data_IF_801509392410
#
_entry.id   IF_801509392410
#
_cell.length_a   1.000
_cell.length_b   1.000
_cell.length_c   1.000
_cell.angle_alpha   90.00
_cell.angle_beta   90.00
_cell.angle_gamma   90.00
#
_symmetry.space_group_name_H-M   'P 1'
#
loop_
_entity.id
_entity.type
_entity.pdbx_description
1 polymer ?
#
# COMPACT_ATOMS: atom_id res chain seq x y z
N UNK A 1 13.18 16.30 -19.03
CA UNK A 1 12.39 15.32 -18.16
C UNK A 1 13.66 14.19 -19.07
N UNK A 2 14.74 13.91 -18.38
CA UNK A 2 15.81 12.94 -18.65
C UNK A 2 15.47 11.66 -18.33
N UNK A 3 14.63 10.43 -19.00
CA UNK A 3 14.06 9.63 -19.01
C UNK A 3 15.32 8.30 -18.65
N UNK A 4 15.77 7.94 -18.12
CA UNK A 4 16.74 6.85 -17.36
C UNK A 4 17.22 5.95 -18.63
N UNK A 5 18.12 5.92 -19.65
CA UNK A 5 18.12 5.27 -21.19
C UNK A 5 17.79 3.29 -21.05
N UNK A 6 18.04 3.25 -19.32
CA UNK A 6 17.94 1.93 -19.34
C UNK A 6 16.30 1.11 -19.25
N UNK A 7 15.06 2.41 -19.05
CA UNK A 7 13.70 2.12 -18.51
C UNK A 7 13.52 0.98 -19.54
N UNK A 8 13.97 0.54 -20.39
CA UNK A 8 12.88 -0.66 -21.28
C UNK A 8 13.38 -2.24 -21.02
N UNK A 9 14.49 -1.66 -19.96
CA UNK A 9 15.23 -2.95 -19.49
C UNK A 9 14.25 -3.65 -18.35
N UNK A 10 13.71 -2.32 -17.20
CA UNK A 10 13.43 -2.64 -16.54
C UNK A 10 11.70 -2.33 -16.06
N UNK A 11 11.31 -3.32 -17.25
CA UNK A 11 9.70 -3.35 -17.26
C UNK A 11 9.58 -4.18 -16.66
N UNK A 12 8.37 -4.40 -16.04
CA UNK A 12 7.73 -5.20 -14.53
C UNK A 12 6.49 -5.72 -15.25
N UNK A 13 5.47 -4.95 -15.20
CA UNK A 13 4.81 -4.98 -16.42
C UNK A 13 4.14 -4.29 -17.00
N UNK A 14 3.35 -4.74 -18.26
CA UNK A 14 2.91 -4.20 -19.02
C UNK A 14 1.28 -4.97 -19.62
N UNK A 15 0.57 -4.16 -19.74
CA UNK A 15 -0.94 -4.63 -20.60
C UNK A 15 -1.55 -4.28 -21.87
N UNK A 16 -0.39 -4.37 -22.52
CA UNK A 16 -0.76 -5.12 -24.24
C UNK A 16 0.35 -3.85 -25.03
N UNK A 17 0.17 -4.11 -26.20
CA UNK A 17 1.16 -3.77 -26.79
C UNK A 17 1.69 -1.97 -26.71
N UNK A 18 0.31 -1.28 -26.53
CA UNK A 18 0.27 0.35 -26.07
C UNK A 18 -0.63 0.37 -24.50
N UNK A 19 -0.40 -0.39 -24.56
CA UNK A 19 -1.06 -0.60 -23.07
C UNK A 19 -0.17 0.57 -21.60
N UNK A 20 -0.67 0.85 -20.58
CA UNK A 20 0.04 1.36 -19.40
C UNK A 20 1.36 0.10 -19.17
N UNK A 21 2.32 0.78 -18.65
CA UNK A 21 3.84 0.08 -18.26
C UNK A 21 3.87 0.33 -16.77
N UNK A 22 4.58 -0.50 -15.97
CA UNK A 22 4.84 -0.63 -14.74
C UNK A 22 6.49 -1.15 -14.71
N UNK A 23 7.23 0.14 -14.11
CA UNK A 23 8.88 -0.24 -14.10
C UNK A 23 9.36 -0.32 -12.99
N UNK A 24 9.90 -1.38 -12.62
CA UNK A 24 10.55 -1.93 -11.45
C UNK A 24 9.17 -2.04 -9.93
N UNK A 25 9.64 -2.29 -9.15
CA UNK A 25 8.37 -2.92 -7.62
C UNK A 25 9.05 -2.16 -6.49
N UNK A 26 7.99 -1.50 -5.69
CA UNK A 26 8.00 -1.34 -4.54
C UNK A 26 8.78 -2.43 -3.71
N UNK A 27 9.58 -2.11 -2.83
CA UNK A 27 10.55 -3.51 -1.94
C UNK A 27 10.10 -3.42 -0.68
N UNK A 28 8.68 -4.37 -0.15
CA UNK A 28 8.18 -4.20 1.03
C UNK A 28 9.53 -4.67 2.26
N UNK A 29 9.55 -4.39 3.18
CA UNK A 29 10.80 -4.67 4.38
C UNK A 29 9.85 -5.52 5.42
N UNK A 30 10.66 -6.74 6.19
CA UNK A 30 9.89 -7.11 6.78
C UNK A 30 10.06 -5.96 8.32
N UNK A 31 9.19 -5.80 9.32
CA UNK A 31 8.98 -5.15 10.68
C UNK A 31 9.11 -3.60 10.28
N UNK A 32 8.77 -3.07 9.09
CA UNK A 32 8.30 -1.47 8.55
C UNK A 32 7.08 -1.58 8.09
N UNK A 33 7.05 -0.28 8.02
CA UNK A 33 5.93 0.24 7.00
C UNK A 33 6.09 0.89 5.84
N UNK A 34 6.25 0.60 4.78
CA UNK A 34 6.64 1.22 3.18
C UNK A 34 5.56 1.79 2.74
N UNK A 35 5.21 3.18 3.17
CA UNK A 35 4.38 4.06 2.17
C UNK A 35 5.16 4.28 0.62
N UNK A 36 4.08 4.21 -0.65
CA UNK A 36 3.87 4.09 -1.66
C UNK A 36 3.34 5.59 -1.87
N UNK A 37 4.11 6.74 -2.55
CA UNK A 37 3.71 7.81 -3.52
C UNK A 37 3.86 8.24 -4.44
N UNK A 38 2.55 8.67 -5.20
CA UNK A 38 2.96 8.68 -6.48
C UNK A 38 1.19 9.55 -6.91
N UNK A 39 1.04 10.64 -8.35
CA UNK A 39 0.05 10.75 -8.65
C UNK A 39 -1.02 9.32 -9.09
N UNK A 40 -2.34 10.00 -9.06
CA UNK A 40 -2.91 8.95 -9.65
C UNK A 40 -3.21 8.21 -11.08
N UNK A 41 -3.31 7.26 -11.69
CA UNK A 41 -3.31 6.70 -12.58
C UNK A 41 -1.96 6.35 -12.96
N UNK A 42 -0.78 6.73 -12.00
CA UNK A 42 0.48 6.24 -12.70
C UNK A 42 1.28 4.42 -11.87
N UNK A 43 0.14 3.51 -11.44
CA UNK A 43 0.27 2.43 -11.55
C UNK A 43 0.35 2.00 -9.84
N UNK A 44 0.27 2.50 -8.88
CA UNK A 44 -0.11 2.45 -7.68
C UNK A 44 -0.63 0.85 -7.37
N UNK A 45 -1.85 0.89 -7.71
CA UNK A 45 -2.68 -0.51 -8.05
C UNK A 45 -2.32 -1.41 -8.95
N UNK A 46 -1.46 -1.21 -9.50
CA UNK A 46 -0.90 -2.46 -9.94
C UNK A 46 0.41 -3.33 -9.78
N UNK A 47 1.03 -2.20 -8.99
CA UNK A 47 2.60 -2.69 -7.91
C UNK A 47 1.28 -3.17 -6.59
N UNK A 48 0.31 -2.92 -6.04
CA UNK A 48 -0.02 -3.29 -5.09
C UNK A 48 -0.89 -5.05 -5.60
N UNK A 49 -1.10 -4.72 -6.53
CA UNK A 49 -1.73 -6.69 -7.06
C UNK A 49 -0.58 -7.22 -7.81
N UNK A 50 0.45 -7.02 -7.84
CA UNK A 50 1.33 -7.53 -8.47
C UNK A 50 1.86 -8.02 -6.82
N UNK A 51 2.34 -7.56 -6.05
CA UNK A 51 2.82 -7.77 -4.13
C UNK A 51 1.94 -8.51 -3.75
N UNK A 52 0.42 -8.19 -3.82
CA UNK A 52 -0.45 -9.60 -3.34
C UNK A 52 -0.40 -10.42 -4.08
N UNK A 53 0.21 -10.95 -5.25
CA UNK A 53 -0.23 -12.42 -5.87
C UNK A 53 -1.44 -12.13 -6.78
N UNK A 54 -2.17 -11.35 -6.53
CA UNK A 54 -3.33 -11.03 -7.71
C UNK A 54 -2.74 -10.87 -9.02
N UNK A 55 -1.57 -10.02 -9.17
CA UNK A 55 -1.35 -9.52 -10.84
C UNK A 55 0.25 -10.26 -10.86
N UNK A 56 -0.23 -11.48 -11.99
CA UNK A 56 1.27 -11.98 -12.12
C UNK A 56 2.09 -10.81 -13.17
N UNK A 57 3.47 -10.79 -12.62
CA UNK A 57 4.04 -10.18 -13.40
C UNK A 57 4.87 -10.46 -15.02
N UNK A 58 4.56 -9.89 -15.70
CA UNK A 58 4.67 -10.30 -17.21
C UNK A 58 6.27 -9.73 -17.82
N UNK A 59 6.94 -9.23 -17.39
CA UNK A 59 8.50 -8.45 -17.57
C UNK A 59 8.50 -7.80 -19.31
N UNK A 60 7.12 -7.42 -19.28
CA UNK A 60 6.78 -6.92 -20.98
C UNK A 60 6.72 -7.72 -21.89
N UNK A 61 6.69 -8.83 -21.44
CA UNK A 61 6.31 -10.02 -22.68
C UNK A 61 4.65 -10.60 -22.21
N UNK A 62 3.80 -9.75 -22.70
CA UNK A 62 2.58 -9.65 -22.63
C UNK A 62 1.41 -11.11 -23.43
N UNK A 63 2.39 -11.06 -24.54
CA UNK A 63 2.00 -12.27 -25.57
C UNK A 63 2.49 -13.74 -25.28
N UNK A 64 3.75 -13.71 -24.57
CA UNK A 64 4.32 -14.80 -23.74
C UNK A 64 4.92 -14.80 -22.47
N UNK A 65 3.82 -14.55 -21.66
CA UNK A 65 4.15 -14.63 -20.22
C UNK A 65 5.49 -14.88 -19.39
N UNK A 66 6.60 -14.98 -18.92
CA UNK A 66 7.74 -15.62 -18.08
C UNK A 66 6.98 -16.83 -17.23
N UNK A 67 7.59 -17.55 -16.78
CA UNK A 67 6.98 -18.33 -15.49
C UNK A 67 7.85 -17.31 -14.17
N UNK A 68 6.80 -17.97 -13.19
CA UNK A 68 7.55 -17.68 -11.79
C UNK A 68 8.82 -17.91 -11.21
N UNK A 69 9.44 -19.08 -12.08
CA UNK A 69 10.83 -19.43 -11.76
C UNK A 69 11.86 -17.74 -12.28
N UNK A 70 11.31 -17.58 -14.03
CA UNK A 70 11.69 -16.66 -14.70
C UNK A 70 11.35 -15.16 -13.78
N UNK A 71 10.16 -15.10 -13.35
CA UNK A 71 10.37 -14.06 -12.69
C UNK A 71 11.30 -13.64 -11.15
N UNK A 72 11.14 -15.03 -10.59
CA UNK A 72 12.33 -14.60 -9.23
C UNK A 72 13.46 -14.68 -9.63
N UNK A 73 13.85 -15.15 -10.86
CA UNK A 73 15.82 -15.05 -11.44
C UNK A 73 15.64 -14.06 -11.82
N UNK A 74 14.49 -13.05 -12.55
CA UNK A 74 15.16 -11.45 -12.89
C UNK A 74 15.11 -10.79 -11.46
N UNK A 75 14.72 -10.75 -10.62
CA UNK A 75 15.07 -9.99 -9.23
C UNK A 75 16.19 -10.53 -8.09
N UNK A 76 16.75 -11.69 -8.94
CA UNK A 76 17.81 -12.06 -8.29
C UNK A 76 19.14 -11.40 -7.48
N UNK A 77 19.22 -11.77 -6.01
CA UNK A 77 19.95 -10.92 -5.34
C UNK A 77 19.49 -9.14 -4.89
N UNK A 78 18.30 -9.55 -5.16
CA UNK A 78 17.22 -8.37 -4.15
C UNK A 78 16.23 -9.01 -3.32
N UNK A 79 15.98 -7.97 -2.27
CA UNK A 79 14.86 -7.87 -1.33
C UNK A 79 13.95 -8.57 -1.68
N UNK A 80 13.27 -8.29 -3.27
CA UNK A 80 11.98 -8.80 -4.05
C UNK A 80 12.44 -10.04 -4.28
N UNK A 81 13.67 -10.70 -4.41
CA UNK A 81 13.27 -12.18 -4.72
C UNK A 81 12.91 -12.95 -4.01
N UNK A 82 13.32 -12.51 -2.38
CA UNK A 82 13.16 -13.66 -1.23
C UNK A 82 11.61 -13.12 -0.92
N UNK A 83 10.90 -12.17 -1.14
CA UNK A 83 9.48 -11.96 -0.89
C UNK A 83 8.75 -12.25 -1.92
N UNK A 84 8.89 -12.56 -3.28
CA UNK A 84 8.08 -13.28 -4.43
C UNK A 84 8.10 -14.51 -4.05
N UNK A 85 9.10 -15.19 -3.98
CA UNK A 85 9.91 -16.75 -3.51
C UNK A 85 8.51 -16.94 -2.68
N UNK A 86 8.44 -16.35 -1.15
CA UNK A 86 7.58 -16.93 -0.44
C UNK A 86 6.56 -16.44 -0.74
N UNK A 87 5.89 -15.71 -1.51
CA UNK A 87 4.10 -15.31 -1.72
C UNK A 87 4.00 -16.83 -3.04
N UNK A 88 5.12 -16.67 -3.78
CA UNK A 88 4.58 -17.89 -4.84
C UNK A 88 4.35 -18.93 -4.09
N UNK A 89 5.21 -19.68 -3.21
CA UNK A 89 5.69 -21.29 -2.20
C UNK A 89 3.88 -21.00 -1.48
N UNK A 90 3.39 -19.78 -1.37
CA UNK A 90 2.05 -19.72 -0.67
C UNK A 90 2.76 -19.96 1.02
N UNK A 91 3.64 -19.51 1.13
CA UNK A 91 4.24 -18.95 2.28
C UNK A 91 4.21 -17.89 3.36
N UNK A 92 3.04 -17.49 2.75
CA UNK A 92 2.53 -15.68 2.89
C UNK A 92 0.99 -16.00 3.00
N UNK A 93 0.34 -15.63 4.28
CA UNK A 93 -1.25 -14.80 4.14
C UNK A 93 -0.99 -13.26 3.74
N UNK A 94 -1.35 -13.23 2.57
CA UNK A 94 -1.60 -11.52 2.41
C UNK A 94 -3.32 -10.87 2.48
N UNK A 95 -3.15 -10.07 3.45
CA UNK A 95 -4.54 -9.13 3.30
C UNK A 95 -4.59 -7.92 2.92
N UNK A 96 -5.50 -7.45 2.56
CA UNK A 96 -5.64 -6.13 1.35
C UNK A 96 -6.64 -5.53 1.97
N UNK A 97 -6.72 -4.58 2.42
CA UNK A 97 -7.84 -2.94 2.72
C UNK A 97 -7.63 -2.47 1.11
N UNK A 98 -8.81 -2.94 0.64
CA UNK A 98 -9.19 -1.78 -0.93
C UNK A 98 -9.70 -1.23 -0.53
N UNK A 99 -9.63 -0.18 -2.03
CA UNK A 99 -10.36 0.94 -2.06
C UNK A 99 -11.86 1.01 -2.43
N UNK A 100 -12.71 1.58 -1.10
CA UNK A 100 -14.24 1.47 -0.74
C UNK A 100 -15.06 1.84 -2.29
N UNK A 101 -15.50 1.22 -2.91
CA UNK A 101 -16.13 1.45 -3.84
C UNK A 101 -17.27 1.09 -3.92
N UNK A 102 -18.31 1.35 -4.50
CA UNK A 102 -19.92 1.20 -4.42
C UNK A 102 -19.72 -0.68 -4.49
N UNK A 103 -18.75 -1.65 -5.77
CA UNK A 103 -19.06 -2.64 -6.07
C UNK A 103 -18.64 -3.60 -4.47
N UNK A 104 -17.74 -2.99 -3.73
CA UNK A 104 -17.24 -3.33 -2.21
C UNK A 104 -18.22 -3.42 -1.35
N UNK A 105 -19.05 -2.31 -1.19
CA UNK A 105 -20.24 -1.90 -0.29
C UNK A 105 -20.97 -2.93 -1.08
N UNK A 106 -21.87 -3.15 -1.78
CA UNK A 106 -22.35 -4.25 -2.42
C UNK A 106 -22.30 -5.48 -2.33
N UNK A 107 -21.18 -6.28 -2.24
CA UNK A 107 -20.86 -7.82 -1.34
C UNK A 107 -20.73 -7.65 -0.56
N UNK A 108 -21.25 -6.58 0.56
CA UNK A 108 -21.35 -6.63 2.06
C UNK A 108 -22.60 -6.14 2.73
N UNK A 109 -23.74 -6.14 1.20
CA UNK A 109 -25.18 -5.62 1.68
C UNK A 109 -25.78 -6.57 2.50
N UNK A 110 -26.63 -6.18 3.34
CA UNK A 110 -27.36 -6.90 4.70
C UNK A 110 -26.39 -7.26 5.17
N UNK A 111 -25.14 -6.82 5.71
CA UNK A 111 -24.36 -7.92 6.71
C UNK A 111 -24.43 -6.42 7.31
N UNK A 112 -24.38 -7.48 9.03
CA UNK A 112 -24.17 -6.41 10.14
C UNK A 112 -22.43 -6.15 10.67
N UNK A 113 -22.04 -4.85 10.74
CA UNK A 113 -21.24 -4.94 11.47
C UNK A 113 -19.96 -5.33 12.33
N UNK A 114 -21.09 -5.87 13.41
CA UNK A 114 -20.41 -6.64 14.00
C UNK A 114 -20.32 -8.25 14.11
N UNK A 115 -20.97 -9.02 13.16
CA UNK A 115 -20.96 -9.89 12.67
C UNK A 115 -19.54 -10.25 11.76
N UNK A 116 -19.90 -9.11 10.90
CA UNK A 116 -18.17 -9.00 10.27
C UNK A 116 -16.96 -9.34 10.88
N UNK A 117 -16.85 -8.04 11.90
CA UNK A 117 -15.77 -8.22 12.58
C UNK A 117 -15.34 -9.72 13.47
N UNK A 118 -16.35 -9.98 14.46
CA UNK A 118 -16.05 -11.40 14.98
C UNK A 118 -16.15 -12.19 13.82
N UNK A 119 -16.64 -12.50 12.95
CA UNK A 119 -16.21 -13.42 11.87
C UNK A 119 -14.64 -13.53 11.45
N UNK A 120 -14.02 -12.53 11.58
CA UNK A 120 -12.64 -12.12 10.63
C UNK A 120 -11.86 -11.69 11.98
N UNK A 121 -12.16 -12.06 12.99
CA UNK A 121 -11.28 -11.64 14.40
C UNK A 121 -10.49 -13.04 14.65
N UNK A 122 -9.24 -12.91 13.94
CA UNK A 122 -8.02 -13.89 13.72
C UNK A 122 -7.24 -14.10 14.87
N UNK A 123 -7.10 -12.38 15.27
CA UNK A 123 -6.33 -12.36 16.41
C UNK A 123 -6.33 -11.81 17.47
N UNK A 124 -7.75 -12.02 17.71
CA UNK A 124 -8.81 -11.71 19.36
C UNK A 124 -8.49 -9.91 19.74
N UNK A 125 -8.58 -9.01 18.50
CA UNK A 125 -7.95 -7.83 18.83
C UNK A 125 -9.60 -7.01 18.98
N UNK A 126 -10.72 -7.45 18.32
CA UNK A 126 -11.35 -6.57 17.56
C UNK A 126 -12.15 -5.81 18.44
N UNK A 127 -12.49 -5.97 19.97
CA UNK A 127 -12.84 -5.19 20.91
C UNK A 127 -11.57 -4.34 21.03
N UNK A 128 -10.72 -4.02 21.45
CA UNK A 128 -9.69 -2.86 20.85
C UNK A 128 -10.10 -2.25 20.15
N UNK A 129 -9.62 -2.90 18.55
CA UNK A 129 -10.35 -1.88 17.53
C UNK A 129 -11.37 -1.21 17.62
N UNK A 130 -12.56 -1.89 17.82
CA UNK A 130 -13.93 -1.19 18.05
C UNK A 130 -14.03 -0.05 18.79
N UNK A 131 -13.42 -0.19 20.15
CA UNK A 131 -13.02 1.08 20.54
C UNK A 131 -11.96 2.04 20.41
N UNK A 132 -10.84 1.76 20.26
CA UNK A 132 -10.32 2.76 19.18
C UNK A 132 -10.29 3.15 18.17
N UNK A 133 -11.42 2.82 17.15
CA UNK A 133 -11.64 3.45 16.10
C UNK A 133 -13.08 3.86 16.09
N UNK A 134 -13.85 3.80 17.54
CA UNK A 134 -14.57 4.43 17.79
C UNK A 134 -15.81 3.58 16.80
N UNK A 135 -16.26 2.62 16.95
CA UNK A 135 -17.43 2.01 16.17
C UNK A 135 -18.45 1.71 17.19
N UNK A 136 -18.46 1.54 18.20
CA UNK A 136 -19.81 1.11 19.16
C UNK A 136 -20.81 1.93 18.57
N UNK A 137 -21.11 2.68 18.04
CA UNK A 137 -22.54 3.36 17.75
C UNK A 137 -22.69 2.72 16.46
N UNK A 138 -21.67 1.89 15.49
CA UNK A 138 -22.34 1.07 14.51
C UNK A 138 -22.38 -0.09 14.57
N UNK A 139 -22.51 -0.49 15.40
CA UNK A 139 -21.76 -2.00 15.37
C UNK A 139 -23.30 -3.02 15.22
N UNK A 140 -24.17 -2.56 15.42
CA UNK A 140 -25.51 -3.15 14.92
C UNK A 140 -26.08 -2.69 13.79
N UNK A 141 -25.60 -1.51 12.95
CA UNK A 141 -26.23 -1.52 11.84
C UNK A 141 -25.17 -2.25 10.81
N UNK A 142 -26.27 -2.10 9.71
CA UNK A 142 -25.32 -2.50 8.16
C UNK A 142 -24.55 -1.81 7.15
N UNK A 143 -23.26 -2.49 7.15
CA UNK A 143 -22.47 -2.11 6.27
C UNK A 143 -23.00 -0.86 4.99
N UNK A 144 -23.49 -1.28 4.93
CA UNK A 144 -24.15 -0.45 3.72
C UNK A 144 -24.95 0.94 4.12
N UNK A 145 -25.52 1.46 5.36
CA UNK A 145 -25.70 2.44 6.16
C UNK A 145 -24.92 3.21 6.54
N UNK A 146 -23.40 3.15 6.54
CA UNK A 146 -22.84 3.64 6.97
C UNK A 146 -21.74 4.93 6.72
N UNK A 147 -21.54 5.86 6.79
CA UNK A 147 -21.27 6.92 6.91
C UNK A 147 -19.44 7.13 5.97
N UNK A 148 -18.43 7.43 5.11
CA UNK A 148 -17.27 7.18 4.63
C UNK A 148 -16.26 7.01 5.12
N UNK A 149 -16.15 7.89 6.45
CA UNK A 149 -15.72 8.00 7.54
C UNK A 149 -15.98 6.41 8.56
N UNK A 150 -16.84 5.93 9.10
CA UNK A 150 -17.55 4.91 9.72
C UNK A 150 -17.42 3.59 8.65
N UNK A 151 -17.46 3.83 7.33
CA UNK A 151 -17.05 2.71 6.51
C UNK A 151 -15.39 2.73 6.54
N UNK A 152 -14.63 3.75 6.45
CA UNK A 152 -13.25 3.71 6.25
C UNK A 152 -12.70 2.87 7.72
N UNK A 153 -13.13 3.71 8.56
CA UNK A 153 -12.61 2.76 10.20
C UNK A 153 -12.98 1.67 10.21
N UNK A 154 -14.20 1.04 10.04
CA UNK A 154 -14.70 -0.55 9.41
C UNK A 154 -13.86 -1.54 8.83
N UNK A 155 -13.16 -0.72 7.71
CA UNK A 155 -12.69 -1.84 6.72
C UNK A 155 -11.07 -1.52 7.35
N UNK A 156 -10.72 -0.61 8.27
CA UNK A 156 -9.35 -0.92 8.62
C UNK A 156 -9.76 -1.94 10.20
N UNK A 157 -10.53 -1.86 10.73
CA UNK A 157 -10.92 -2.74 11.89
C UNK A 157 -10.92 -4.37 11.09
N UNK A 158 -11.35 -4.24 10.23
CA UNK A 158 -11.20 -5.62 9.40
C UNK A 158 -10.21 -6.23 9.06
N UNK A 159 -9.04 -5.43 8.16
CA UNK A 159 -7.96 -5.85 8.08
C UNK A 159 -7.35 -6.14 8.92
N UNK A 160 -7.16 -5.14 10.33
CA UNK A 160 -6.08 -5.18 11.24
C UNK A 160 -6.40 -6.39 12.46
N UNK A 161 -7.90 -6.74 12.23
CA UNK A 161 -8.26 -7.89 13.07
C UNK A 161 -8.13 -9.51 12.65
N UNK A 162 -7.39 -9.76 11.15
CA UNK A 162 -6.84 -10.76 10.37
C UNK A 162 -5.76 -11.14 10.83
N UNK A 163 -5.41 -12.49 10.78
CA UNK A 163 -3.75 -12.85 10.83
C UNK A 163 -3.08 -13.23 9.37
N UNK A 164 -2.35 -12.18 9.30
CA UNK A 164 -1.84 -11.97 8.08
C UNK A 164 -0.37 -12.01 8.12
N UNK A 165 0.61 -12.46 7.09
CA UNK A 165 2.29 -12.39 7.03
C UNK A 165 2.35 -10.53 6.12
N UNK A 166 1.54 -10.35 5.23
CA UNK A 166 1.33 -9.46 4.65
C UNK A 166 0.01 -8.44 4.37
N UNK A 167 0.15 -6.97 5.00
CA UNK A 167 -1.06 -6.23 5.27
C UNK A 167 -0.78 -5.06 3.92
N UNK A 168 -2.02 -4.49 3.06
CA UNK A 168 -1.83 -3.50 2.36
C UNK A 168 -2.80 -2.83 2.51
N UNK A 169 -2.64 -1.97 2.58
CA UNK A 169 -3.94 -0.84 2.86
C UNK A 169 -3.79 0.68 1.61
N UNK A 170 -4.99 0.77 0.74
CA UNK A 170 -4.92 1.49 -0.25
C UNK A 170 -5.93 2.86 0.28
N UNK A 171 -5.98 3.85 0.35
CA UNK A 171 -6.14 5.16 0.60
C UNK A 171 -6.84 4.73 2.07
N UNK A 172 -5.76 4.50 3.34
CA UNK A 172 -6.75 4.04 4.46
C UNK A 172 -6.89 5.53 5.18
N UNK A 173 -6.67 6.73 4.91
CA UNK A 173 -6.97 7.98 6.02
C UNK A 173 -8.16 9.09 5.46
N UNK A 174 -8.86 8.81 4.00
CA UNK A 174 -9.92 9.27 2.84
C UNK A 174 -10.91 8.88 4.23
N UNK A 175 -11.92 10.11 4.12
CA UNK A 175 -12.72 10.72 4.98
C UNK A 175 -12.71 10.61 6.23
N UNK A 176 -11.64 11.30 6.62
CA UNK A 176 -11.32 10.88 8.21
C UNK A 176 -10.99 11.97 8.71
N UNK A 177 -11.41 12.73 9.82
CA UNK A 177 -10.90 14.12 10.01
C UNK A 177 -9.25 13.52 10.90
N UNK A 178 -8.32 14.66 11.06
CA UNK A 178 -7.31 14.51 11.77
C UNK A 178 -6.69 13.72 12.71
N UNK A 179 -7.73 13.28 13.81
CA UNK A 179 -7.66 12.86 15.09
C UNK A 179 -8.19 11.31 14.48
N UNK A 180 -8.87 11.01 13.40
CA UNK A 180 -9.21 9.59 12.89
C UNK A 180 -8.07 9.36 12.57
N UNK A 181 -7.52 9.85 11.52
CA UNK A 181 -6.39 9.47 10.36
C UNK A 181 -4.86 8.93 11.82
N UNK A 182 -4.53 9.87 13.08
CA UNK A 182 -3.59 9.56 13.84
C UNK A 182 -4.16 8.11 14.28
N UNK A 183 -5.27 8.11 14.54
CA UNK A 183 -5.86 6.54 15.17
C UNK A 183 -5.98 5.84 14.39
N UNK A 184 -5.77 5.77 13.14
CA UNK A 184 -6.19 4.96 11.93
C UNK A 184 -4.78 4.28 11.72
N UNK A 185 -3.71 5.65 11.54
CA UNK A 185 -2.28 5.12 11.76
C UNK A 185 -1.83 4.14 12.54
N UNK A 186 -2.14 4.44 14.29
CA UNK A 186 -1.56 3.47 15.58
C UNK A 186 -1.97 2.37 15.45
N UNK A 187 -3.07 1.99 14.71
CA UNK A 187 -3.75 0.58 14.10
C UNK A 187 -3.24 0.22 13.27
N UNK A 188 -2.45 0.22 12.28
CA UNK A 188 -2.02 0.01 11.49
C UNK A 188 -0.06 -0.27 12.23
N UNK A 189 0.19 0.57 12.64
CA UNK A 189 1.88 0.71 13.03
C UNK A 189 2.32 -0.41 14.12
N UNK A 190 0.61 -0.91 15.22
CA UNK A 190 0.26 -1.96 15.82
C UNK A 190 0.33 -3.18 15.34
N UNK A 191 0.17 -3.26 13.66
CA UNK A 191 0.60 -4.79 13.42
C UNK A 191 1.80 -5.20 13.20
N UNK A 192 2.59 -4.42 13.60
CA UNK A 192 4.12 -5.05 13.59
C UNK A 192 4.66 -4.85 14.81
N UNK A 193 3.99 -4.80 16.01
CA UNK A 193 4.02 -5.34 17.43
C UNK A 193 3.90 -6.79 17.57
N UNK A 194 4.13 -7.67 18.36
CA UNK A 194 4.11 -8.95 18.39
C UNK A 194 3.00 -9.49 19.00
N UNK A 195 2.67 -10.57 18.26
CA UNK A 195 1.01 -10.90 18.68
C UNK A 195 1.13 -11.74 19.24
N UNK A 196 0.90 -11.57 20.77
CA UNK A 196 0.88 -12.78 21.85
C UNK A 196 -0.43 -13.50 21.63
N UNK A 197 -0.90 -13.57 21.06
CA UNK A 197 -2.28 -14.60 20.34
C UNK A 197 -1.74 -15.28 19.14
N UNK A 198 -1.46 -14.60 18.51
CA UNK A 198 -0.78 -15.85 17.24
C UNK A 198 0.56 -16.38 17.30
N UNK A 199 1.57 -15.51 17.88
CA UNK A 199 3.09 -16.21 18.39
C UNK A 199 3.46 -15.46 17.07
N UNK A 200 3.07 -14.66 16.14
CA UNK A 200 3.77 -14.45 15.38
C UNK A 200 4.80 -12.66 15.44
N UNK A 201 6.16 -12.85 15.21
CA UNK A 201 6.55 -11.27 15.20
C UNK A 201 6.28 -10.52 14.77
N UNK A 202 6.21 -9.35 14.92
CA UNK A 202 6.08 -8.07 14.09
C UNK A 202 7.39 -7.82 13.20
N UNK A 203 8.31 -7.99 13.28
CA UNK A 203 9.69 -7.95 12.46
C UNK A 203 9.63 -8.66 11.37
N UNK A 204 8.66 -9.72 11.25
CA UNK A 204 8.30 -10.86 10.22
C UNK A 204 7.11 -10.45 8.83
N UNK A 205 6.29 -9.73 9.66
CA UNK A 205 5.39 -8.61 8.87
C UNK A 205 5.86 -7.62 7.86
N UNK A 206 5.19 -7.57 6.84
CA UNK A 206 4.86 -6.78 5.74
C UNK A 206 3.50 -5.61 5.72
N UNK A 207 3.81 -4.48 5.98
CA UNK A 207 2.98 -3.60 5.87
C UNK A 207 3.34 -2.08 4.66
N UNK A 208 2.49 -2.31 3.58
CA UNK A 208 2.28 -1.69 2.71
C UNK A 208 1.58 -0.63 2.85
N UNK A 209 1.19 0.54 2.61
CA UNK A 209 0.27 1.71 2.30
C UNK A 209 0.46 2.99 1.08
N UNK A 210 -0.73 3.01 0.86
CA UNK A 210 -0.60 4.03 0.04
C UNK A 210 -1.48 5.29 0.22
N UNK A 211 -1.01 5.93 -0.01
CA UNK A 211 -1.77 7.07 0.63
C UNK A 211 -1.12 9.07 0.10
N UNK A 212 -2.09 9.66 0.04
CA UNK A 212 -1.98 10.57 -0.80
C UNK A 212 -1.50 11.77 0.18
N UNK A 213 -1.74 11.78 1.16
CA UNK A 213 -1.68 12.92 2.25
C UNK A 213 -0.15 12.74 2.92
N UNK A 214 0.51 13.75 2.67
CA UNK A 214 1.87 13.72 2.91
C UNK A 214 2.30 13.67 4.94
N UNK A 215 2.07 14.28 5.24
CA UNK A 215 1.73 14.53 6.70
C UNK A 215 1.38 13.07 7.19
N UNK A 216 0.25 12.26 7.04
CA UNK A 216 -0.41 10.68 7.24
C UNK A 216 0.70 10.20 6.61
N UNK A 217 1.48 10.41 5.52
CA UNK A 217 2.63 9.30 4.83
C UNK A 217 3.58 9.22 5.88
N UNK A 218 4.25 10.95 6.31
CA UNK A 218 5.23 10.64 7.02
C UNK A 218 5.09 10.11 8.53
N UNK A 219 4.08 10.16 9.01
CA UNK A 219 3.88 9.73 10.77
C UNK A 219 3.26 8.31 10.60
N UNK A 220 3.65 7.56 9.57
CA UNK A 220 2.65 6.46 9.29
C UNK A 220 4.15 5.49 8.86
N UNK A 221 4.81 5.95 7.84
CA UNK A 221 5.81 5.29 7.03
C UNK A 221 7.41 5.17 7.63
N UNK A 222 8.28 4.27 7.86
CA UNK A 222 9.52 4.11 8.03
C UNK A 222 10.22 4.11 6.67
N UNK A 223 9.95 4.16 5.42
CA UNK A 223 10.53 3.84 4.27
C UNK A 223 9.43 4.17 3.07
N UNK A 224 9.97 4.96 2.25
CA UNK A 224 8.78 5.34 1.18
C UNK A 224 9.85 4.90 -0.25
N UNK A 225 8.08 4.36 -1.37
CA UNK A 225 8.71 4.03 -2.46
C UNK A 225 7.96 5.31 -3.40
N UNK A 226 8.48 6.29 -4.21
CA UNK A 226 7.88 6.94 -5.05
C UNK A 226 7.60 6.45 -6.12
N UNK A 227 6.65 7.37 -6.48
CA UNK A 227 6.16 6.59 -8.35
C UNK A 227 6.07 7.48 -9.16
N UNK A 228 6.76 8.28 -10.18
CA UNK A 228 6.87 8.99 -11.61
C UNK A 228 6.53 8.05 -12.88
N UNK A 229 5.92 9.39 -13.96
CA UNK A 229 5.80 9.06 -14.73
C UNK A 229 4.59 9.84 -15.99
N UNK A 230 3.86 9.36 -16.50
CA UNK A 230 2.83 10.07 -17.58
C UNK A 230 1.79 8.96 -17.21
N UNK A 231 0.49 9.52 -16.17
CA UNK A 231 -0.77 8.93 -16.04
C UNK A 231 -1.20 8.08 -17.14
N UNK A 232 -1.74 6.84 -17.06
CA UNK A 232 -2.34 5.61 -18.15
C UNK A 232 -1.26 5.68 -19.08
N UNK A 233 0.02 6.24 -18.85
CA UNK A 233 0.99 5.74 -19.99
C UNK A 233 2.62 4.53 -19.42
N UNK A 234 2.63 5.06 -18.63
CA UNK A 234 3.74 4.39 -17.56
C UNK A 234 4.06 4.92 -16.24
N UNK A 235 4.10 3.79 -15.58
CA UNK A 235 4.95 4.62 -14.04
C UNK A 235 6.45 4.23 -13.70
N UNK A 236 7.16 4.24 -13.13
CA UNK A 236 8.13 3.87 -12.84
C UNK A 236 8.36 4.24 -10.92
N UNK A 237 8.90 3.36 -10.47
CA UNK A 237 9.03 2.90 -8.88
C UNK A 237 10.51 3.56 -8.78
N UNK A 238 10.64 4.52 -7.59
CA UNK A 238 11.88 4.90 -7.42
C UNK A 238 12.24 3.55 -6.02
N UNK A 239 13.92 3.38 -6.20
CA UNK A 239 14.60 2.94 -4.87
C UNK A 239 14.12 3.42 -3.50
N UNK A 240 13.61 2.65 -2.46
CA UNK A 240 12.84 2.52 -1.08
C UNK A 240 14.55 3.60 -0.86
N UNK A 241 13.61 4.75 0.15
CA UNK A 241 14.05 5.68 1.09
C UNK A 241 13.67 5.30 2.53
N UNK A 242 14.10 6.28 3.26
CA UNK A 242 13.92 6.97 4.42
C UNK A 242 12.05 7.83 3.83
N UNK A 243 11.49 8.13 4.94
CA UNK A 243 10.14 8.56 4.65
C UNK A 243 10.12 10.29 4.16
N UNK A 244 11.22 10.77 5.43
CA UNK A 244 11.47 12.19 5.52
C UNK A 244 12.47 12.69 3.81
N UNK A 245 13.45 11.35 3.70
CA UNK A 245 14.35 11.62 2.10
C UNK A 245 13.28 11.58 0.88
N UNK A 246 12.45 10.86 1.35
CA UNK A 246 11.55 9.98 -0.02
C UNK A 246 10.87 11.18 -0.53
N UNK A 247 9.76 11.59 0.63
CA UNK A 247 8.85 12.95 0.64
C UNK A 247 9.52 14.09 -0.24
N UNK A 248 10.67 14.61 0.36
CA UNK A 248 11.84 15.87 0.05
C UNK A 248 11.80 16.03 -0.96
N UNK A 249 11.93 14.58 -1.66
CA UNK A 249 12.68 14.54 -3.15
C UNK A 249 11.78 14.47 -4.23
N UNK A 250 10.56 13.88 -3.34
CA UNK A 250 9.21 13.79 -4.35
C UNK A 250 9.00 15.34 -4.64
N UNK A 251 8.91 16.34 -3.45
CA UNK A 251 8.70 17.77 -3.50
C UNK A 251 9.18 18.40 -4.53
N UNK A 252 10.97 18.38 -4.48
CA UNK A 252 11.57 18.57 -4.74
C UNK A 252 12.12 18.32 -6.40
N UNK A 253 10.39 17.98 -6.40
CA UNK A 253 10.43 17.05 -8.22
C UNK A 253 11.95 16.11 -8.72
N UNK A 254 13.38 16.21 -7.82
CA UNK A 254 14.19 15.20 -8.04
C UNK A 254 14.73 14.49 -7.40
N UNK A 255 15.09 13.15 -7.52
CA UNK A 255 15.78 11.66 -6.82
C UNK A 255 17.12 11.63 -7.20
N UNK A 256 17.94 12.09 -6.21
CA UNK A 256 19.46 12.12 -6.11
C UNK A 256 19.98 10.59 -6.23
N UNK A 257 19.23 9.55 -5.84
CA UNK A 257 19.92 7.90 -5.72
C UNK A 257 19.83 7.53 -7.44
N UNK A 258 18.52 8.42 -8.45
CA UNK A 258 18.77 8.11 -9.69
C UNK A 258 19.26 9.22 -10.67
N UNK A 259 20.04 10.30 -10.06
CA UNK A 259 20.19 11.14 -11.17
C UNK A 259 18.84 11.69 -11.86
N UNK A 260 17.46 11.62 -11.24
CA UNK A 260 16.79 11.97 -12.39
C UNK A 260 15.70 13.11 -11.60
N UNK A 261 15.67 14.08 -12.63
CA UNK A 261 14.58 15.27 -12.56
C UNK A 261 13.16 15.03 -13.46
N UNK A 262 12.23 14.59 -12.18
CA UNK A 262 11.03 14.59 -13.31
C UNK A 262 9.75 15.42 -13.25
N UNK A 263 10.04 16.82 -12.55
CA UNK A 263 9.42 17.34 -12.73
C UNK A 263 9.98 18.94 -12.73
N UNK A 264 9.59 19.62 -13.11
CA UNK A 264 10.54 20.66 -13.77
C UNK A 264 10.41 22.16 -12.29
N UNK A 265 8.94 22.13 -11.64
CA UNK A 265 8.91 22.60 -10.46
C UNK A 265 8.83 22.04 -9.43
N UNK A 266 9.65 22.36 -8.19
CA UNK A 266 9.47 22.09 -6.65
C UNK A 266 8.26 22.56 -6.33
N UNK A 267 7.50 22.00 -5.56
CA UNK A 267 6.02 22.23 -4.87
C UNK A 267 7.00 22.78 -3.47
N UNK A 268 6.51 23.55 -3.16
CA UNK A 268 6.75 24.21 -2.02
C UNK A 268 5.40 24.75 -1.00
N UNK A 269 5.35 24.48 0.51
CA UNK A 269 4.63 25.27 1.14
C UNK A 269 4.59 26.91 1.39
N UNK A 270 3.65 27.33 1.15
CA UNK A 270 3.79 28.57 1.60
C UNK A 270 3.92 28.67 3.05
N UNK A 271 5.48 29.14 3.69
CA UNK A 271 5.56 29.72 5.05
C UNK A 271 5.22 31.06 5.03
N UNK A 272 4.08 31.23 5.53
CA UNK A 272 3.71 32.94 5.94
C UNK A 272 4.74 33.25 7.09
N UNK A 273 5.74 34.02 6.68
CA UNK A 273 6.72 34.73 7.76
C UNK A 273 6.26 35.97 8.60
N UNK A 274 4.05 35.27 8.81
CA UNK A 274 3.90 36.34 10.02
C UNK A 274 2.99 35.43 11.25
N UNK A 275 3.81 35.54 12.36
CA UNK A 275 3.23 35.58 13.30
C UNK A 275 3.99 36.43 14.63
#
# INVERSE_FOLDING_TARGET
>A
VNLPSNLNKDVTHRYGQNGFKLHRLPTPRAGCVVGLLGKNGIGKSTAINILAGRLKPNLGRFDNPPTWADIIAYYRGSDLQQYLTRLVENDMRVVRKVQLDHDYVRKLEGKVVRELLEEHDQRRVSAGLIVKLELEAVLEREVQTLSGGELQRFAVAMVCSQDADVYMFDECSSFLDIKQRMTVTECIQNLLVDDSFTGKSGTSKYVVVVEHDLAVLDYMSDYVCCMYGEPGAYGVVTKVATTTCGINNYLSGYFPAENLRFRAEEISFHVSSAC
#
